data_IF_988902374535
#
_entry.id   IF_988902374535
#
_cell.length_a   1.000
_cell.length_b   1.000
_cell.length_c   1.000
_cell.angle_alpha   90.00
_cell.angle_beta   90.00
_cell.angle_gamma   90.00
#
_symmetry.space_group_name_H-M   'P 1'
#
loop_
_entity.id
_entity.type
_entity.pdbx_description
1 polymer ?
#
# COMPACT_ATOMS: atom_id res chain seq x y z
N UNK A 1 -12.93 8.93 5.06
CA UNK A 1 -12.18 7.83 3.98
C UNK A 1 -12.19 6.14 4.25
N UNK A 2 -12.69 5.40 3.33
CA UNK A 2 -13.05 4.05 3.19
C UNK A 2 -11.66 3.21 3.04
N UNK A 3 -11.50 2.91 4.54
CA UNK A 3 -10.52 1.86 4.12
C UNK A 3 -10.34 0.46 3.35
N UNK A 4 -9.12 0.50 2.82
CA UNK A 4 -8.85 -1.42 2.24
C UNK A 4 -7.56 -1.58 1.96
N UNK A 5 -7.74 -2.95 2.58
CA UNK A 5 -6.72 -4.27 1.78
C UNK A 5 -6.17 -4.29 0.44
N UNK A 6 -4.87 -4.62 0.10
CA UNK A 6 -4.67 -5.33 -1.35
C UNK A 6 -4.18 -7.31 -0.83
N UNK A 7 -4.52 -7.67 -1.95
CA UNK A 7 -4.03 -9.54 -1.72
C UNK A 7 -2.99 -9.12 -1.17
N UNK A 8 -1.81 -8.56 -2.37
CA UNK A 8 -0.03 -8.72 -1.84
C UNK A 8 0.64 -7.63 -2.26
N UNK A 9 0.98 -7.10 -0.90
CA UNK A 9 1.25 -6.12 -0.41
C UNK A 9 2.74 -5.67 -0.90
N UNK A 10 2.93 -4.72 -1.77
CA UNK A 10 3.99 -4.29 -2.25
C UNK A 10 4.80 -3.77 -0.76
N UNK A 11 6.53 -4.34 -1.93
CA UNK A 11 7.55 -4.40 -0.30
C UNK A 11 8.14 -2.52 -0.10
N UNK A 12 8.57 -2.73 1.03
CA UNK A 12 9.08 -1.19 1.64
C UNK A 12 9.63 -1.88 3.15
N UNK A 13 10.75 -2.62 2.75
CA UNK A 13 11.41 -2.64 3.77
C UNK A 13 10.73 -3.02 5.16
N UNK A 14 9.57 -3.61 4.95
CA UNK A 14 8.80 -4.07 6.25
C UNK A 14 8.10 -3.48 6.60
N UNK A 15 7.86 -1.85 6.14
CA UNK A 15 7.03 -1.27 6.99
C UNK A 15 5.50 -1.50 6.31
N UNK A 16 5.04 -1.05 7.73
CA UNK A 16 3.37 -1.34 7.49
C UNK A 16 2.60 -0.34 6.91
N UNK A 17 1.81 -1.29 5.67
CA UNK A 17 1.24 0.16 4.93
C UNK A 17 -0.56 0.18 5.24
N UNK A 18 -1.41 1.27 5.61
CA UNK A 18 -2.47 1.43 5.64
C UNK A 18 -3.02 2.27 4.84
N UNK A 19 -4.69 2.07 3.81
CA UNK A 19 -4.66 2.65 2.76
C UNK A 19 -6.00 3.13 2.93
N UNK A 20 -6.40 4.23 2.38
CA UNK A 20 -8.08 4.64 2.46
C UNK A 20 -7.93 5.51 0.82
N UNK A 21 -9.30 5.62 0.30
CA UNK A 21 -9.80 6.05 -0.72
C UNK A 21 -10.74 7.10 -0.30
N UNK A 22 -10.99 8.60 -0.80
CA UNK A 22 -11.76 9.49 -0.60
C UNK A 22 -12.52 9.60 -2.05
N UNK A 23 -13.97 9.78 -2.18
CA UNK A 23 -14.77 9.96 -3.19
C UNK A 23 -14.92 11.41 -2.83
N UNK A 24 -15.09 12.69 -3.18
CA UNK A 24 -15.60 13.76 -2.71
C UNK A 24 -16.96 14.52 -3.33
N UNK A 25 -17.44 13.72 -4.22
CA UNK A 25 -18.83 13.95 -5.21
C UNK A 25 -19.31 12.59 -4.71
N UNK A 26 -20.40 12.82 -3.72
CA UNK A 26 -21.12 11.25 -3.36
C UNK A 26 -21.79 10.69 -4.71
N UNK A 27 -21.91 11.71 -5.98
CA UNK A 27 -22.54 11.18 -7.20
C UNK A 27 -21.24 10.76 -8.40
N UNK A 28 -20.41 10.43 -7.67
CA UNK A 28 -18.93 9.63 -8.34
C UNK A 28 -18.83 8.13 -8.44
N UNK A 29 -18.01 7.61 -9.21
CA UNK A 29 -18.26 6.30 -9.08
C UNK A 29 -17.05 5.88 -9.76
N UNK A 30 -16.24 4.80 -8.95
CA UNK A 30 -15.01 3.82 -9.53
C UNK A 30 -15.70 3.39 -10.77
N UNK A 31 -15.17 3.19 -12.14
CA UNK A 31 -15.48 2.29 -13.36
C UNK A 31 -14.41 1.25 -12.79
N UNK A 32 -15.28 -0.10 -12.79
CA UNK A 32 -14.95 -1.57 -12.75
C UNK A 32 -14.16 -1.74 -14.16
N UNK A 33 -12.88 -2.43 -14.06
CA UNK A 33 -12.33 -3.26 -15.01
C UNK A 33 -11.98 -4.44 -14.51
N UNK A 34 -12.15 -5.69 -15.39
CA UNK A 34 -11.97 -7.01 -14.62
C UNK A 34 -10.47 -7.39 -14.57
N UNK A 35 -9.56 -6.43 -15.94
CA UNK A 35 -8.23 -6.41 -16.14
C UNK A 35 -7.89 -5.06 -16.19
N UNK A 36 -6.16 -4.94 -15.56
CA UNK A 36 -5.68 -3.25 -16.06
C UNK A 36 -6.68 -2.67 -14.96
N UNK A 37 -6.15 -1.12 -14.99
CA UNK A 37 -6.23 -0.14 -14.33
C UNK A 37 -7.97 0.52 -14.26
N UNK A 38 -7.97 0.41 -13.01
CA UNK A 38 -9.90 0.87 -13.01
C UNK A 38 -10.07 2.76 -13.49
N UNK A 39 -11.31 3.10 -13.97
CA UNK A 39 -11.21 4.54 -14.11
C UNK A 39 -11.40 5.52 -12.71
N UNK A 40 -11.13 6.53 -12.42
CA UNK A 40 -11.18 6.90 -11.13
C UNK A 40 -11.59 8.41 -11.21
N UNK A 41 -12.61 9.18 -10.11
CA UNK A 41 -13.18 10.25 -10.32
C UNK A 41 -12.27 11.03 -10.26
N UNK A 42 -12.46 12.38 -10.72
CA UNK A 42 -11.56 13.58 -10.35
C UNK A 42 -12.06 14.25 -9.17
N UNK A 43 -11.18 14.86 -8.64
CA UNK A 43 -10.79 15.02 -7.24
C UNK A 43 -10.70 13.69 -6.02
N UNK A 44 -10.61 12.68 -6.42
CA UNK A 44 -10.91 11.31 -5.73
C UNK A 44 -9.21 11.32 -5.09
N UNK A 45 -8.77 11.10 -4.10
CA UNK A 45 -7.88 11.10 -3.30
C UNK A 45 -7.68 9.79 -2.77
N UNK A 46 -6.42 9.12 -2.99
CA UNK A 46 -5.47 8.04 -2.41
C UNK A 46 -4.81 8.46 -1.17
N UNK A 47 -5.04 7.27 -0.10
CA UNK A 47 -4.16 7.83 1.10
C UNK A 47 -3.38 6.37 1.96
N UNK A 48 -2.11 6.81 1.71
CA UNK A 48 -0.98 5.89 2.42
C UNK A 48 -0.40 6.03 2.98
N UNK A 49 -0.86 5.25 4.52
CA UNK A 49 -0.10 5.50 5.30
C UNK A 49 1.04 4.48 5.72
N UNK A 50 2.42 4.74 6.39
CA UNK A 50 3.38 3.90 6.41
C UNK A 50 3.91 3.71 8.45
N UNK A 51 4.30 2.63 8.83
CA UNK A 51 4.40 2.66 9.69
C UNK A 51 5.67 1.57 9.84
N UNK A 52 6.59 1.92 10.51
CA UNK A 52 7.96 1.08 10.63
C UNK A 52 7.80 0.23 11.97
N UNK A 53 7.92 -0.72 12.02
CA UNK A 53 8.37 -1.51 13.48
C UNK A 53 10.34 -1.19 13.75
N UNK A 54 9.93 -1.25 15.45
CA UNK A 54 11.27 -0.48 15.78
C UNK A 54 11.51 -1.41 16.91
N UNK A 55 11.51 -2.63 16.81
CA UNK A 55 11.93 -3.87 17.54
C UNK A 55 12.52 -4.91 16.73
N UNK A 56 13.89 -5.02 16.48
CA UNK A 56 14.48 -6.47 15.35
C UNK A 56 15.04 -6.99 16.48
N UNK A 57 15.12 -8.60 15.28
CA UNK A 57 15.95 -9.48 15.71
C UNK A 57 17.03 -9.90 14.58
N UNK A 58 18.24 -10.41 15.08
CA UNK A 58 19.07 -11.03 13.53
C UNK A 58 18.53 -12.61 13.97
N UNK A 59 18.34 -13.17 12.52
CA UNK A 59 18.44 -14.31 12.45
C UNK A 59 19.48 -14.98 11.39
N UNK A 60 19.42 -16.51 11.10
CA UNK A 60 20.99 -17.19 10.26
C UNK A 60 19.83 -18.01 9.01
N UNK A 61 20.09 -17.66 8.08
CA UNK A 61 19.58 -18.86 7.39
C UNK A 61 20.31 -18.83 6.00
N UNK A 62 20.05 -20.11 5.38
CA UNK A 62 21.00 -20.51 4.18
C UNK A 62 20.68 -20.46 2.98
N UNK A 63 21.43 -19.94 2.09
CA UNK A 63 20.74 -19.14 0.85
C UNK A 63 22.32 -19.55 -0.27
N UNK A 64 21.87 -21.27 -1.21
CA UNK A 64 23.08 -21.60 -2.14
C UNK A 64 24.12 -22.08 -1.52
N UNK A 65 23.81 -22.42 -0.05
CA UNK A 65 24.81 -23.73 0.52
C UNK A 65 26.14 -22.37 1.67
N UNK A 66 25.56 -21.07 1.13
CA UNK A 66 26.12 -19.90 2.70
C UNK A 66 25.29 -19.89 3.50
N UNK A 67 25.89 -19.56 5.20
CA UNK A 67 25.18 -18.79 6.29
C UNK A 67 24.75 -17.23 5.94
N UNK A 68 24.00 -16.98 5.70
CA UNK A 68 23.94 -15.79 5.45
C UNK A 68 23.11 -15.26 7.10
N UNK A 69 23.35 -14.31 7.60
CA UNK A 69 22.83 -13.68 8.37
C UNK A 69 21.91 -12.42 8.26
N UNK A 70 20.41 -12.36 8.82
CA UNK A 70 19.83 -11.42 8.26
C UNK A 70 18.93 -10.72 9.28
N UNK A 71 17.93 -9.64 8.71
CA UNK A 71 17.15 -9.09 9.92
C UNK A 71 15.97 -9.40 9.84
N UNK A 72 14.56 -9.35 10.57
CA UNK A 72 13.66 -9.41 10.71
C UNK A 72 12.65 -8.53 11.89
N UNK A 73 11.83 -8.03 11.59
CA UNK A 73 10.91 -7.12 13.00
C UNK A 73 10.88 -8.50 13.72
N UNK A 74 10.70 -8.25 14.73
CA UNK A 74 9.74 -9.20 16.15
C UNK A 74 8.18 -8.61 15.62
N UNK A 75 8.04 -10.04 16.15
CA UNK A 75 6.56 -10.33 15.64
C UNK A 75 5.17 -9.07 16.45
N UNK A 76 6.15 -8.78 17.53
CA UNK A 76 4.72 -7.87 18.30
C UNK A 76 5.59 -6.34 18.41
N UNK A 77 6.50 -6.48 17.49
CA UNK A 77 7.37 -4.94 17.70
C UNK A 77 6.52 -3.53 17.65
N UNK A 78 6.36 -2.78 18.87
CA UNK A 78 5.86 -1.34 18.24
C UNK A 78 6.38 -0.61 16.93
N UNK A 79 5.01 -0.27 16.69
CA UNK A 79 4.83 0.52 15.41
C UNK A 79 5.58 2.11 15.61
N UNK A 80 5.65 2.39 14.27
CA UNK A 80 6.63 4.37 14.35
C UNK A 80 5.85 4.82 13.18
N UNK A 81 5.42 6.18 13.13
CA UNK A 81 4.27 6.55 12.13
C UNK A 81 5.90 7.08 11.16
N UNK A 82 5.83 7.30 10.08
CA UNK A 82 6.93 7.14 9.43
C UNK A 82 6.64 8.54 8.41
N UNK A 83 5.36 8.42 7.13
CA UNK A 83 5.15 8.99 6.39
C UNK A 83 3.50 8.66 6.26
N UNK A 84 3.14 9.84 5.72
CA UNK A 84 1.64 9.37 4.89
C UNK A 84 1.46 10.13 3.47
N UNK A 85 1.23 9.44 2.38
CA UNK A 85 1.27 9.96 1.40
C UNK A 85 -0.31 9.86 0.37
N UNK A 86 -0.03 11.00 -0.12
CA UNK A 86 -1.62 11.27 -1.02
C UNK A 86 -1.39 11.24 -2.21
N UNK A 87 -1.99 11.07 -3.25
CA UNK A 87 -2.40 10.95 -4.87
C UNK A 87 -3.56 11.42 -4.55
N UNK A 88 -3.63 12.68 -5.43
CA UNK A 88 -4.69 13.05 -6.14
C UNK A 88 -5.45 13.16 -6.85
N UNK A 89 -6.35 12.73 -7.96
CA UNK A 89 -6.57 12.69 -9.37
C UNK A 89 -7.33 14.20 -9.54
N UNK A 90 -6.32 14.66 -10.34
CA UNK A 90 -7.56 16.13 -11.07
C UNK A 90 -7.97 15.77 -12.04
N UNK A 91 -8.64 17.15 -12.56
CA UNK A 91 -9.96 17.22 -13.32
C UNK A 91 -9.50 17.21 -14.73
N UNK A 92 -8.64 17.02 -15.01
CA UNK A 92 -7.14 16.92 -16.25
C UNK A 92 -7.24 15.61 -16.54
N UNK A 93 -7.78 14.89 -15.75
CA UNK A 93 -7.50 13.40 -16.07
C UNK A 93 -5.84 12.70 -15.76
N UNK A 94 -5.09 13.58 -14.91
CA UNK A 94 -3.97 12.97 -14.48
C UNK A 94 -3.74 13.00 -12.94
N UNK A 95 -2.78 12.83 -12.34
CA UNK A 95 -2.65 13.25 -10.58
C UNK A 95 -1.14 13.27 -10.17
N UNK A 96 -1.42 13.81 -8.92
CA UNK A 96 0.00 14.26 -8.21
C UNK A 96 -0.31 13.42 -6.80
N UNK A 97 1.48 13.72 -6.49
CA UNK A 97 1.54 13.28 -5.13
C UNK A 97 2.06 14.18 -4.11
N UNK A 98 1.53 13.92 -2.83
CA UNK A 98 1.86 14.70 -1.60
C UNK A 98 2.66 13.72 -0.73
N UNK A 99 3.78 14.41 -0.08
CA UNK A 99 3.88 13.21 1.40
C UNK A 99 3.88 14.30 2.48
N UNK A 100 3.29 13.52 3.34
CA UNK A 100 4.03 14.00 4.86
C UNK A 100 4.61 13.36 6.20
N UNK A 101 5.92 14.01 5.93
CA UNK A 101 6.70 13.45 7.26
C UNK A 101 5.76 13.24 8.80
N UNK A 102 6.10 11.98 9.63
CA UNK A 102 6.12 11.92 10.96
C UNK A 102 6.97 12.57 11.92
N UNK A 103 6.79 13.30 12.75
CA UNK A 103 7.79 14.06 13.57
C UNK A 103 8.27 12.42 14.65
N UNK A 104 9.69 12.99 15.30
CA UNK A 104 10.00 12.31 16.02
C UNK A 104 9.96 13.01 17.43
N UNK A 105 8.88 13.01 17.99
CA UNK A 105 9.18 13.72 19.24
C UNK A 105 9.28 12.30 20.26
N UNK A 106 10.58 13.06 21.45
CA UNK A 106 11.02 12.32 22.20
C UNK A 106 10.33 11.95 23.60
N UNK A 107 8.91 12.29 23.29
CA UNK A 107 7.58 12.24 24.40
C UNK A 107 6.98 10.39 23.69
N UNK A 108 7.44 9.69 22.65
CA UNK A 108 6.76 8.66 22.54
C UNK A 108 5.08 8.79 21.44
N UNK A 109 4.95 10.06 21.84
CA UNK A 109 3.54 10.25 20.86
C UNK A 109 3.72 11.03 19.78
N UNK A 110 3.59 10.27 18.59
CA UNK A 110 3.43 11.07 17.53
C UNK A 110 2.08 11.83 16.88
N UNK A 111 2.10 13.07 17.30
CA UNK A 111 0.60 14.03 16.72
C UNK A 111 0.79 14.70 15.56
N UNK A 112 1.83 15.37 14.97
CA UNK A 112 2.30 15.62 14.11
C UNK A 112 2.68 15.31 12.57
N UNK A 113 2.05 15.65 11.40
CA UNK A 113 3.01 15.14 10.87
C UNK A 113 3.10 16.80 9.64
N UNK A 114 4.34 17.10 9.41
CA UNK A 114 4.96 18.23 8.74
C UNK A 114 4.83 17.66 6.50
N UNK A 115 4.61 18.47 6.02
CA UNK A 115 4.73 18.90 4.71
C UNK A 115 6.04 18.57 4.12
N UNK A 116 6.41 17.35 3.40
CA UNK A 116 8.21 17.27 3.13
C UNK A 116 7.96 18.27 1.72
N UNK A 117 8.74 18.63 1.87
CA UNK A 117 9.72 19.01 0.38
C UNK A 117 9.21 18.64 -1.00
N UNK A 118 8.69 19.59 -1.72
CA UNK A 118 8.66 18.85 -3.70
C UNK A 118 10.01 17.88 -3.65
N UNK A 119 10.75 18.21 -3.58
CA UNK A 119 12.56 17.42 -3.69
C UNK A 119 12.58 16.00 -3.02
N UNK A 120 11.30 15.70 -2.28
CA UNK A 120 11.90 14.90 -1.28
C UNK A 120 12.43 14.71 0.19
N UNK A 121 12.51 14.15 1.08
CA UNK A 121 13.41 14.38 1.73
C UNK A 121 14.47 12.26 2.19
N UNK A 122 15.34 12.69 2.97
CA UNK A 122 15.98 11.30 3.07
C UNK A 122 16.60 11.50 4.88
N UNK A 123 15.87 10.72 5.82
CA UNK A 123 16.27 11.33 6.62
C UNK A 123 16.54 9.50 7.36
N UNK A 124 17.07 9.29 8.70
CA UNK A 124 17.33 7.91 9.34
C UNK A 124 15.79 7.65 10.94
N UNK A 125 15.92 6.42 10.51
CA UNK A 125 14.91 6.07 11.75
C UNK A 125 15.18 5.26 12.66
N UNK A 126 15.44 5.33 13.51
CA UNK A 126 16.43 4.37 14.94
C UNK A 126 15.20 3.13 15.13
N UNK A 127 15.87 2.26 15.46
CA UNK A 127 15.37 0.84 15.34
C UNK A 127 16.19 0.51 16.66
N UNK A 128 15.72 -0.64 17.18
CA UNK A 128 16.65 -1.98 18.17
C UNK A 128 16.40 -3.04 17.69
N UNK A 129 17.69 -3.61 17.13
CA UNK A 129 18.00 -4.39 17.11
C UNK A 129 19.12 -5.07 17.65
N UNK A 130 18.37 -6.31 18.62
CA UNK A 130 19.17 -7.39 19.39
C UNK A 130 19.49 -6.71 20.65
N UNK A 131 18.77 -5.41 20.47
CA UNK A 131 19.40 -5.02 21.84
C UNK A 131 20.11 -3.81 21.69
N UNK A 132 20.60 -3.46 20.87
CA UNK A 132 21.52 -2.35 20.22
C UNK A 132 20.69 -1.22 19.21
N UNK A 133 20.70 0.29 19.50
CA UNK A 133 20.08 1.02 18.88
C UNK A 133 21.16 1.09 17.73
N UNK A 134 20.28 0.87 16.12
CA UNK A 134 21.00 1.37 14.54
C UNK A 134 19.73 2.64 14.12
N UNK A 135 20.89 3.08 12.89
CA UNK A 135 19.78 3.85 12.14
C UNK A 135 19.74 3.36 10.85
N UNK A 136 18.77 3.29 10.64
CA UNK A 136 17.93 2.98 9.17
C UNK A 136 17.67 3.99 7.75
N UNK A 137 18.54 3.92 6.89
CA UNK A 137 17.61 5.37 5.91
C UNK A 137 16.34 4.82 5.54
N UNK A 138 15.82 5.77 5.45
CA UNK A 138 14.07 6.24 4.74
C UNK A 138 14.36 7.18 3.70
N UNK A 139 13.48 6.97 2.73
CA UNK A 139 13.88 7.98 1.68
C UNK A 139 12.01 8.63 0.88
N UNK A 140 12.14 9.28 1.26
CA UNK A 140 10.36 10.38 0.96
C UNK A 140 10.77 10.49 -0.64
N UNK A 141 9.95 10.03 -1.73
CA UNK A 141 10.28 10.51 -2.96
C UNK A 141 10.15 12.14 -3.16
N UNK A 142 10.99 12.77 -4.12
CA UNK A 142 10.43 13.92 -4.76
C UNK A 142 8.65 13.40 -5.77
N UNK A 143 7.75 15.02 -5.43
CA UNK A 143 7.07 14.60 -5.98
C UNK A 143 6.59 14.14 -7.96
N UNK A 144 7.82 14.64 -7.79
CA UNK A 144 7.88 13.98 -9.99
C UNK A 144 8.27 12.37 -9.75
N UNK A 145 9.16 11.95 -8.28
CA UNK A 145 9.29 10.84 -8.08
C UNK A 145 8.20 9.89 -8.29
N UNK A 146 7.08 10.24 -7.43
CA UNK A 146 5.55 9.48 -7.44
C UNK A 146 5.62 9.01 -8.70
N UNK A 147 5.05 10.15 -9.57
CA UNK A 147 4.77 9.53 -10.99
C UNK A 147 5.49 9.02 -12.34
N UNK A 148 7.15 8.75 -11.74
CA UNK A 148 7.63 7.65 -12.24
C UNK A 148 6.83 6.35 -12.68
N UNK A 149 6.28 6.04 -11.09
CA UNK A 149 5.48 4.85 -10.93
C UNK A 149 3.85 4.58 -11.43
N UNK A 150 3.15 6.01 -11.12
CA UNK A 150 1.85 6.75 -10.65
C UNK A 150 1.88 7.20 -11.79
N UNK A 151 1.82 6.86 -12.86
CA UNK A 151 1.76 7.08 -14.16
C UNK A 151 0.33 7.17 -15.42
N UNK A 152 0.32 7.68 -16.41
CA UNK A 152 -1.22 7.38 -17.25
C UNK A 152 -0.96 5.89 -17.43
N UNK A 153 0.15 5.23 -17.90
CA UNK A 153 -0.15 3.75 -18.24
C UNK A 153 -0.38 2.51 -17.27
N UNK A 154 0.33 3.16 -15.59
CA UNK A 154 -0.42 2.64 -14.77
C UNK A 154 -2.25 2.71 -14.15
N UNK A 155 -2.60 3.67 -14.72
CA UNK A 155 -3.79 4.43 -14.71
C UNK A 155 -3.63 4.79 -12.99
N UNK A 156 -2.12 5.58 -12.62
CA UNK A 156 -1.99 6.29 -11.60
C UNK A 156 -2.08 6.09 -10.37
N UNK A 157 -3.48 4.69 -10.13
CA UNK A 157 -3.53 4.04 -8.77
C UNK A 157 -3.50 2.18 -8.73
N UNK A 158 -1.71 1.80 -8.60
CA UNK A 158 -0.85 1.35 -9.01
C UNK A 158 -1.32 -0.16 -7.89
N UNK A 159 -1.99 -0.06 -6.74
CA UNK A 159 -2.62 -1.27 -6.11
C UNK A 159 -4.13 -1.31 -6.03
N UNK A 160 -5.19 -0.44 -6.79
CA UNK A 160 -6.32 -0.29 -6.56
C UNK A 160 -6.78 -0.71 -7.82
N UNK A 161 -7.05 -2.30 -8.01
CA UNK A 161 -7.60 -3.18 -8.98
C UNK A 161 -7.87 -4.51 -8.83
N UNK A 162 -8.69 -5.01 -9.51
CA UNK A 162 -9.38 -5.93 -9.68
C UNK A 162 -8.84 -7.38 -9.07
N UNK A 163 -7.24 -7.29 -9.06
CA UNK A 163 -6.79 -8.39 -8.62
C UNK A 163 -6.10 -7.99 -7.55
N UNK A 164 -5.93 -6.83 -7.13
CA UNK A 164 -5.54 -6.62 -5.87
C UNK A 164 -6.56 -6.89 -4.62
N UNK A 165 -7.99 -6.10 -5.08
CA UNK A 165 -9.01 -5.98 -4.64
C UNK A 165 -10.14 -6.91 -3.92
N UNK A 166 -9.75 -7.89 -5.39
CA UNK A 166 -11.04 -9.54 -4.66
C UNK A 166 -9.95 -9.80 -3.81
N UNK A 167 -10.44 -9.42 -2.72
CA UNK A 167 -9.91 -10.16 -0.90
C UNK A 167 -11.14 -9.64 -0.20
N UNK A 168 -10.66 -10.24 1.38
CA UNK A 168 -11.73 -9.02 2.58
C UNK A 168 -11.50 -7.79 2.85
N UNK A 169 -12.65 -7.66 2.98
CA UNK A 169 -12.96 -5.98 3.14
C UNK A 169 -14.24 -5.41 4.68
N UNK A 170 -14.16 -4.57 4.88
CA UNK A 170 -14.78 -4.10 5.80
C UNK A 170 -15.62 -2.71 5.05
N UNK A 171 -17.00 -2.19 5.25
CA UNK A 171 -17.66 -1.07 4.98
C UNK A 171 -18.26 -0.58 5.86
N UNK A 172 -18.60 0.32 6.26
CA UNK A 172 -19.66 0.41 7.70
C UNK A 172 -19.53 -0.93 8.44
N UNK A 173 -18.96 -1.45 9.25
CA UNK A 173 -19.05 -2.56 10.08
C UNK A 173 -19.40 -4.14 9.10
N UNK A 174 -19.76 -3.77 7.54
CA UNK A 174 -20.34 -5.09 6.98
C UNK A 174 -19.39 -5.34 6.49
N UNK A 175 -18.71 -6.74 6.65
CA UNK A 175 -17.47 -7.39 6.15
C UNK A 175 -17.67 -8.52 4.80
N UNK A 176 -17.40 -8.83 3.92
CA UNK A 176 -17.56 -9.57 2.74
C UNK A 176 -16.40 -9.32 1.69
N UNK A 177 -16.25 -9.48 0.65
CA UNK A 177 -15.26 -9.32 -0.53
C UNK A 177 -15.47 -7.77 -1.04
N UNK A 178 -13.98 -7.03 -1.11
CA UNK A 178 -14.38 -5.27 -0.94
C UNK A 178 -14.91 -5.05 -2.33
N UNK A 179 -14.80 -5.69 -3.30
CA UNK A 179 -15.03 -5.66 -4.53
C UNK A 179 -16.97 -5.57 -4.53
N UNK A 180 -17.44 -6.73 -3.92
CA UNK A 180 -18.97 -6.51 -3.19
C UNK A 180 -19.62 -5.97 -3.25
N UNK A 181 -18.82 -5.53 -1.80
CA UNK A 181 -18.96 -4.09 -1.01
C UNK A 181 -19.20 -2.50 -1.55
N UNK A 182 -17.97 -2.48 -2.51
CA UNK A 182 -18.02 -1.53 -3.04
C UNK A 182 -18.88 -1.60 -4.35
N UNK A 183 -19.78 -2.59 -5.18
CA UNK A 183 -20.81 -2.15 -5.73
C UNK A 183 -22.05 -2.15 -4.60
N UNK A 184 -22.55 -2.93 -3.26
CA UNK A 184 -23.65 -2.88 -2.81
C UNK A 184 -23.58 -1.28 -2.17
N UNK A 185 -22.20 -0.92 -1.87
CA UNK A 185 -22.18 1.14 -1.07
C UNK A 185 -22.66 1.85 -2.25
N UNK A 186 -22.80 1.76 -3.65
CA UNK A 186 -22.68 2.25 -5.31
C UNK A 186 -21.29 2.82 -5.30
N UNK A 187 -20.36 2.39 -4.79
CA UNK A 187 -18.95 3.13 -5.21
C UNK A 187 -18.36 2.53 -6.73
N UNK A 188 -18.89 1.58 -7.29
CA UNK A 188 -18.97 1.00 -8.61
C UNK A 188 -19.54 1.19 -9.96
N UNK A 189 -19.54 1.88 -10.75
CA UNK A 189 -20.23 1.56 -12.60
C UNK A 189 -19.78 0.51 -12.69
N UNK A 190 -20.81 -0.11 -13.75
CA UNK A 190 -20.19 -1.10 -14.52
C UNK A 190 -19.79 -2.56 -14.18
N UNK A 191 -20.34 -2.70 -12.80
CA UNK A 191 -19.61 -4.44 -12.15
C UNK A 191 -21.24 -5.17 -12.53
N UNK A 192 -20.65 -5.99 -12.64
CA UNK A 192 -21.82 -7.01 -13.20
C UNK A 192 -21.52 -8.37 -11.81
N UNK A 193 -22.46 -8.63 -10.73
CA UNK A 193 -21.87 -8.87 -9.53
C UNK A 193 -22.24 -10.74 -10.11
N UNK A 194 -21.98 -11.04 -11.04
CA UNK A 194 -22.29 -12.35 -11.35
C UNK A 194 -21.02 -12.74 -12.04
N UNK A 195 -19.95 -11.88 -12.19
CA UNK A 195 -18.28 -11.67 -12.21
C UNK A 195 -17.62 -12.57 -10.78
N UNK A 196 -18.73 -12.22 -9.88
CA UNK A 196 -18.08 -11.95 -8.29
C UNK A 196 -16.93 -13.40 -8.05
N UNK A 197 -18.00 -15.02 -8.55
CA UNK A 197 -17.31 -16.19 -8.19
C UNK A 197 -15.70 -16.14 -9.17
N UNK A 198 -15.34 -15.55 -10.33
CA UNK A 198 -14.65 -15.87 -11.33
C UNK A 198 -13.49 -14.47 -11.33
N UNK A 199 -13.74 -13.54 -10.45
CA UNK A 199 -12.95 -12.32 -10.68
C UNK A 199 -10.91 -12.75 -10.06
N UNK A 200 -10.12 -12.32 -10.96
CA UNK A 200 -8.64 -12.54 -10.69
C UNK A 200 -7.86 -11.88 -9.90
N UNK A 201 -7.58 -12.65 -8.82
CA UNK A 201 -6.74 -12.25 -7.90
C UNK A 201 -4.91 -12.39 -8.15
N UNK A 202 -4.49 -11.86 -6.86
CA UNK A 202 -2.98 -12.06 -6.95
C UNK A 202 -2.61 -13.22 -5.97
N UNK A 203 -1.88 -13.65 -6.35
CA UNK A 203 -1.27 -14.41 -4.66
C UNK A 203 -0.42 -14.32 -4.12
N UNK A 204 -0.33 -14.86 -2.63
CA UNK A 204 0.79 -14.66 -1.67
C UNK A 204 2.00 -15.70 -2.03
N UNK A 205 2.82 -15.17 -1.15
CA UNK A 205 4.44 -16.12 -1.76
C UNK A 205 4.16 -17.60 -1.16
N UNK A 206 3.14 -17.02 0.16
CA UNK A 206 3.18 -18.33 1.05
C UNK A 206 1.93 -18.97 0.52
N UNK A 207 1.01 -18.73 -0.49
CA UNK A 207 -0.33 -19.69 -0.57
C UNK A 207 0.08 -20.82 -1.63
N UNK A 208 0.75 -22.17 -1.06
CA UNK A 208 0.68 -23.55 -1.73
C UNK A 208 -0.03 -24.02 -2.40
N UNK A 209 -0.90 -23.62 -2.05
CA UNK A 209 -1.71 -24.02 -3.06
C UNK A 209 -1.86 -23.72 -4.81
N UNK A 210 -1.75 -22.60 -4.78
CA UNK A 210 -0.81 -22.42 -6.15
C UNK A 210 0.36 -22.37 -6.53
N UNK A 211 0.59 -22.62 -7.75
CA UNK A 211 2.03 -23.51 -8.22
C UNK A 211 3.48 -21.87 -7.90
N UNK A 212 4.55 -22.57 -7.80
CA UNK A 212 5.29 -21.20 -7.43
C UNK A 212 5.72 -20.39 -8.39
N UNK A 213 5.30 -20.70 -9.64
CA UNK A 213 5.24 -19.98 -11.16
C UNK A 213 4.46 -18.42 -10.57
N UNK A 214 3.04 -19.21 -10.63
CA UNK A 214 1.77 -18.37 -10.32
C UNK A 214 2.49 -17.25 -9.07
N UNK A 215 2.94 -17.99 -8.12
CA UNK A 215 3.24 -17.03 -7.03
C UNK A 215 4.19 -16.05 -7.29
N UNK A 216 5.16 -16.21 -7.90
CA UNK A 216 6.10 -15.58 -8.50
C UNK A 216 5.26 -14.16 -9.22
N UNK A 217 4.63 -14.65 -10.55
CA UNK A 217 4.23 -13.67 -11.11
C UNK A 217 3.38 -12.61 -10.80
N UNK A 218 2.30 -13.05 -9.92
CA UNK A 218 1.97 -11.98 -8.89
C UNK A 218 2.89 -11.30 -7.99
N UNK A 219 3.80 -11.70 -7.09
CA UNK A 219 4.95 -10.94 -6.78
C UNK A 219 5.49 -9.57 -7.76
N UNK A 220 6.04 -10.26 -9.05
CA UNK A 220 6.63 -9.59 -10.01
C UNK A 220 5.61 -8.69 -10.26
N UNK A 221 4.58 -8.54 -11.03
CA UNK A 221 3.26 -7.90 -10.86
C UNK A 221 3.13 -6.48 -10.39
N UNK A 222 3.65 -6.85 -8.81
CA UNK A 222 3.01 -5.99 -8.05
C UNK A 222 4.21 -5.17 -7.39
N UNK A 223 5.77 -5.82 -8.11
CA UNK A 223 6.77 -4.98 -7.00
C UNK A 223 7.87 -4.52 -8.09
N UNK A 224 7.52 -4.82 -9.61
CA UNK A 224 8.12 -4.46 -10.92
C UNK A 224 7.44 -3.96 -11.62
#
# INVERSE_FOLDING_TARGET
GIYYNVNLRFWSDYAEKYRWFLINDPNQTLGFKLNGPWTYPDGMVFVKHFEYPTQWESFTRTFNGQTITDRRPLENSPQRKIETRFLVHTTDGEAYGVSYRWENTNSGTQTEANLAPSNGANFDIDITLDGEVISVPWTIPTRNGCITCHNEQAGYSLSFNTRQLNTSGSIDGNSDNFIQLLHEYGYLSDFDPQLHQNLPRHTRPNEEDYSLEHRARSYIDVNC
#
